data_IF_790532904962
#
_entry.id   IF_790532904962
#
_cell.length_a   1.000
_cell.length_b   1.000
_cell.length_c   1.000
_cell.angle_alpha   90.00
_cell.angle_beta   90.00
_cell.angle_gamma   90.00
#
_symmetry.space_group_name_H-M   'P 1'
#
loop_
_entity.id
_entity.type
_entity.pdbx_description
1 polymer ?
#
# COMPACT_ATOMS: atom_id res chain seq x y z
N UNK A 1 18.11 -1.26 -16.20
CA UNK A 1 18.34 -1.58 -14.64
C UNK A 1 16.93 -1.80 -14.20
N UNK A 2 16.61 -2.57 -13.70
CA UNK A 2 14.93 -3.17 -12.99
C UNK A 2 15.21 -2.02 -11.81
N UNK A 3 14.15 -1.81 -11.63
CA UNK A 3 13.34 -0.75 -10.55
C UNK A 3 12.33 -1.29 -10.04
N UNK A 4 12.36 -1.18 -8.53
CA UNK A 4 10.95 -1.55 -7.86
C UNK A 4 10.11 -0.09 -7.79
N UNK A 5 8.63 -0.60 -8.97
CA UNK A 5 7.85 0.62 -9.37
C UNK A 5 6.31 0.39 -8.47
N UNK A 6 6.61 -0.31 -7.69
CA UNK A 6 4.99 -0.30 -6.44
C UNK A 6 5.36 -1.76 -5.59
N UNK A 7 5.11 -1.20 -4.41
CA UNK A 7 5.09 -2.19 -3.45
C UNK A 7 3.68 -1.73 -2.70
N UNK A 8 2.64 -3.02 -2.30
CA UNK A 8 1.38 -3.45 -1.42
C UNK A 8 1.90 -3.61 -0.09
N UNK A 9 1.54 -3.22 0.79
CA UNK A 9 1.55 -2.92 1.92
C UNK A 9 0.09 -3.40 2.59
N UNK A 10 -0.59 -4.00 3.30
CA UNK A 10 -1.74 -4.39 3.75
C UNK A 10 -2.00 -3.85 4.91
N UNK A 11 -2.76 -2.96 5.53
CA UNK A 11 -3.20 -2.69 6.68
C UNK A 11 -4.47 -2.72 7.46
N UNK A 12 -4.56 -2.51 8.78
CA UNK A 12 -5.83 -2.63 9.45
C UNK A 12 -6.99 -1.08 9.04
N UNK A 13 -5.47 -0.31 9.12
CA UNK A 13 -5.93 1.36 9.58
C UNK A 13 -5.71 1.85 7.64
N UNK A 14 -5.73 1.84 6.73
CA UNK A 14 -5.78 2.71 5.79
C UNK A 14 -5.54 4.07 5.88
N UNK A 15 -6.22 4.77 6.53
CA UNK A 15 -5.94 6.11 6.57
C UNK A 15 -4.93 6.64 7.41
N UNK A 16 -5.02 5.42 8.62
CA UNK A 16 -4.04 5.90 9.64
C UNK A 16 -2.27 5.99 9.05
N UNK A 17 -2.09 4.69 8.17
CA UNK A 17 -0.69 4.17 7.84
C UNK A 17 -0.86 4.87 6.19
N UNK A 18 -1.64 5.37 5.57
CA UNK A 18 -1.07 6.54 4.86
C UNK A 18 -0.79 7.78 5.26
N UNK A 19 -1.48 8.22 5.98
CA UNK A 19 -0.82 9.28 6.94
C UNK A 19 0.92 9.86 7.21
N UNK A 20 1.21 8.36 7.88
CA UNK A 20 2.51 8.00 8.38
C UNK A 20 3.34 7.82 7.56
N UNK A 21 3.43 7.56 5.34
CA UNK A 21 3.68 7.40 4.97
C UNK A 21 3.90 8.30 4.25
N UNK A 22 2.74 9.68 4.30
CA UNK A 22 2.87 10.50 3.27
C UNK A 22 3.83 11.54 4.37
N UNK A 23 3.65 11.19 5.80
CA UNK A 23 4.63 12.10 6.47
C UNK A 23 5.94 11.98 6.77
N UNK A 24 5.93 10.78 6.95
CA UNK A 24 7.38 10.34 7.39
C UNK A 24 7.99 10.67 5.87
N UNK A 25 7.57 10.07 4.48
CA UNK A 25 8.36 9.84 3.58
C UNK A 25 8.01 11.34 2.15
N UNK A 26 7.62 11.77 2.87
CA UNK A 26 7.17 12.98 1.79
C UNK A 26 6.19 12.72 0.66
N UNK A 27 5.15 11.36 0.89
CA UNK A 27 4.63 10.88 0.00
C UNK A 27 3.26 11.61 -0.40
N UNK A 28 2.67 11.67 -1.70
CA UNK A 28 1.86 12.28 -2.34
C UNK A 28 0.52 11.40 -2.57
N UNK A 29 -0.45 11.85 -1.92
CA UNK A 29 -1.63 10.45 -2.43
C UNK A 29 -2.49 11.13 -3.58
N UNK A 30 -1.95 9.95 -4.72
CA UNK A 30 -2.42 9.82 -6.17
C UNK A 30 -3.63 9.21 -6.69
N UNK A 31 -3.99 8.72 -5.63
CA UNK A 31 -5.54 7.58 -5.86
C UNK A 31 -6.55 7.13 -4.86
N UNK A 32 -7.60 6.95 -4.69
CA UNK A 32 -8.09 6.73 -3.48
C UNK A 32 -9.28 5.54 -4.69
N UNK A 33 -8.91 4.09 -4.24
CA UNK A 33 -9.84 2.63 -4.68
C UNK A 33 -10.77 2.66 -3.20
N UNK A 34 -11.76 1.21 -3.47
CA UNK A 34 -12.53 0.56 -2.57
C UNK A 34 -11.24 0.18 -1.59
N UNK A 35 -10.21 -0.07 -2.00
CA UNK A 35 -9.68 -1.32 -0.80
C UNK A 35 -8.51 -0.80 -0.53
N UNK A 36 -7.84 0.70 -0.89
CA UNK A 36 -6.93 1.36 -0.45
C UNK A 36 -6.71 3.10 -1.05
N UNK A 37 -5.50 3.15 -0.38
CA UNK A 37 -4.88 4.56 -0.75
C UNK A 37 -3.59 4.54 -1.47
N UNK A 38 -3.48 5.21 -2.24
CA UNK A 38 -2.37 4.83 -3.13
C UNK A 38 -1.53 6.46 -3.26
N UNK A 39 -0.23 5.93 -2.93
CA UNK A 39 1.04 7.34 -2.54
C UNK A 39 1.80 7.22 -3.76
N UNK A 40 2.40 8.06 -3.80
CA UNK A 40 3.61 8.01 -4.53
C UNK A 40 4.99 9.28 -4.31
N UNK A 41 6.07 9.23 -4.60
CA UNK A 41 7.17 9.78 -4.28
C UNK A 41 7.26 10.34 -6.15
N UNK A 42 6.98 9.99 -6.95
CA UNK A 42 7.07 10.26 -8.36
C UNK A 42 7.98 9.12 -9.46
N UNK A 43 8.13 8.54 -8.34
CA UNK A 43 9.06 6.71 -9.07
C UNK A 43 8.70 5.60 -8.25
N UNK A 44 8.10 5.69 -7.13
CA UNK A 44 7.57 4.27 -6.51
C UNK A 44 6.30 4.65 -6.00
N UNK A 45 5.32 3.81 -6.41
CA UNK A 45 3.86 4.07 -5.80
C UNK A 45 3.49 3.15 -4.94
N UNK A 46 3.02 3.49 -3.79
CA UNK A 46 2.96 2.90 -2.67
C UNK A 46 1.44 1.79 -2.66
N UNK A 47 0.51 1.36 -2.33
CA UNK A 47 -0.54 1.30 -2.33
C UNK A 47 -0.75 0.37 -0.65
N UNK A 48 -1.44 1.19 -0.05
CA UNK A 48 -1.63 0.70 1.55
C UNK A 48 -3.63 0.47 1.24
N UNK A 49 -3.33 -1.11 1.11
CA UNK A 49 -4.54 -2.06 1.19
C UNK A 49 -5.47 -2.13 2.31
N UNK A 50 -6.82 -2.72 2.41
CA UNK A 50 -7.53 -2.95 3.37
C UNK A 50 -7.43 -4.32 3.90
N UNK A 51 -6.93 -4.87 4.81
CA UNK A 51 -6.60 -5.71 5.51
C UNK A 51 -8.17 -6.63 5.28
N UNK A 52 -7.96 -7.96 4.44
CA UNK A 52 -9.08 -8.80 3.69
C UNK A 52 -8.68 -10.50 4.34
N UNK A 53 -9.64 -11.29 4.33
CA UNK A 53 -9.56 -12.37 4.41
C UNK A 53 -9.24 -13.03 3.16
N UNK A 54 -8.49 -14.29 2.92
CA UNK A 54 -8.34 -14.86 1.87
C UNK A 54 -9.78 -15.39 1.24
N UNK A 55 -10.24 -15.89 -0.02
CA UNK A 55 -11.45 -15.98 0.31
C UNK A 55 -11.67 -17.29 0.27
N UNK A 56 -10.65 -18.43 0.57
CA UNK A 56 -10.38 -19.80 1.30
C UNK A 56 -10.47 -19.98 2.99
N UNK A 57 -10.53 -18.79 3.47
CA UNK A 57 -10.68 -18.65 5.12
C UNK A 57 -9.37 -18.30 5.44
N UNK A 58 -8.34 -18.56 4.45
CA UNK A 58 -6.74 -18.15 4.98
C UNK A 58 -6.63 -16.90 5.44
N UNK A 59 -6.20 -16.33 6.28
CA UNK A 59 -5.65 -14.95 7.19
C UNK A 59 -4.71 -14.58 5.95
N UNK A 60 -4.96 -13.23 5.59
CA UNK A 60 -4.04 -12.06 5.12
C UNK A 60 -2.98 -11.80 5.97
N UNK A 61 -1.91 -11.52 5.15
CA UNK A 61 -0.77 -11.64 6.55
C UNK A 61 -0.66 -9.87 6.25
N UNK A 62 -0.62 -9.42 7.22
CA UNK A 62 -0.43 -7.78 7.33
C UNK A 62 1.12 -7.52 6.71
N UNK A 63 1.08 -6.32 6.24
CA UNK A 63 2.43 -5.62 5.99
C UNK A 63 2.68 -5.65 4.77
N UNK A 64 3.82 -5.92 4.06
CA UNK A 64 3.61 -6.12 2.52
C UNK A 64 3.64 -7.26 2.07
N UNK A 65 2.40 -7.01 0.87
CA UNK A 65 1.70 -8.49 0.00
C UNK A 65 2.66 -8.46 -1.28
N UNK A 66 2.88 -7.56 -1.61
CA UNK A 66 3.81 -7.76 -2.99
C UNK A 66 4.62 -6.49 -3.29
N UNK A 67 5.38 -6.80 -4.38
CA UNK A 67 6.41 -6.07 -4.68
C UNK A 67 6.42 -5.93 -6.25
N UNK A 68 6.22 -4.93 -7.09
CA UNK A 68 6.08 -4.56 -8.42
C UNK A 68 7.84 -3.91 -8.96
N UNK A 69 8.15 -4.18 -10.00
CA UNK A 69 8.74 -3.72 -11.15
C UNK A 69 8.68 -2.91 -12.26
#
# INVERSE_FOLDING_TARGET
MTRIKHIAIRTRDIEKTAAFYKEAFGLKQVGLGQNGIYLTDGHLNIAILKFQRGKDGEPLRLGIDHVGF
#
